data_IF_174615842391
#
_entry.id   IF_174615842391
#
_cell.length_a   1.000
_cell.length_b   1.000
_cell.length_c   1.000
_cell.angle_alpha   90.00
_cell.angle_beta   90.00
_cell.angle_gamma   90.00
#
_symmetry.space_group_name_H-M   'P 1'
#
loop_
_entity.id
_entity.type
_entity.pdbx_description
1 polymer ?
#
# COMPACT_ATOMS: atom_id res chain seq x y z
N UNK A 1 46.14 38.02 -4.11
CA UNK A 1 45.20 37.02 -3.32
C UNK A 1 43.79 36.53 -4.02
N UNK A 2 43.76 35.42 -4.55
CA UNK A 2 42.80 34.29 -5.37
C UNK A 2 42.01 34.11 -4.10
N UNK A 3 40.47 34.88 -3.75
CA UNK A 3 39.69 33.97 -3.47
C UNK A 3 39.05 33.05 -4.27
N UNK A 4 39.08 31.32 -3.90
CA UNK A 4 38.11 30.63 -4.46
C UNK A 4 36.83 30.65 -3.59
N UNK A 5 36.21 30.56 -3.72
CA UNK A 5 34.64 30.41 -3.56
C UNK A 5 33.83 29.01 -4.12
N UNK A 6 34.29 28.02 -2.69
CA UNK A 6 34.08 26.71 -2.45
C UNK A 6 31.75 26.62 -2.88
N UNK A 7 31.64 26.32 -4.01
CA UNK A 7 30.62 25.66 -4.34
C UNK A 7 30.45 24.52 -3.75
N UNK A 8 29.64 24.51 -2.37
CA UNK A 8 29.09 22.98 -2.12
C UNK A 8 27.73 22.32 -2.90
N UNK A 9 27.92 21.50 -3.23
CA UNK A 9 27.45 20.97 -4.23
C UNK A 9 26.08 20.17 -3.69
N UNK A 10 25.18 20.45 -3.69
CA UNK A 10 23.61 20.09 -3.19
C UNK A 10 23.02 18.98 -3.62
N UNK A 11 23.81 18.08 -4.34
CA UNK A 11 23.91 17.38 -5.30
C UNK A 11 23.60 15.54 -4.57
N UNK A 12 23.93 15.65 -3.59
CA UNK A 12 23.84 14.21 -3.00
C UNK A 12 22.52 13.54 -2.50
N UNK A 13 21.73 14.05 -2.17
CA UNK A 13 20.59 13.67 -1.72
C UNK A 13 19.23 13.05 -2.67
N UNK A 14 19.73 13.54 -3.57
CA UNK A 14 18.52 13.13 -4.66
C UNK A 14 18.43 11.56 -5.30
N UNK A 15 20.14 11.67 -5.04
CA UNK A 15 20.72 10.10 -6.10
C UNK A 15 19.94 8.97 -4.99
N UNK A 16 19.68 8.82 -3.48
CA UNK A 16 19.45 7.87 -2.46
C UNK A 16 18.34 7.73 -2.39
N UNK A 17 16.90 8.41 -3.03
CA UNK A 17 16.23 8.15 -2.67
C UNK A 17 15.03 7.44 -3.49
N UNK A 18 15.82 6.91 -4.79
CA UNK A 18 15.40 6.33 -5.74
C UNK A 18 15.98 5.07 -6.09
N UNK A 19 16.95 4.85 -5.61
CA UNK A 19 18.29 4.08 -5.62
C UNK A 19 17.85 3.03 -6.18
N UNK A 20 17.77 2.20 -7.16
CA UNK A 20 17.22 1.04 -7.34
C UNK A 20 19.11 0.00 -7.60
N UNK A 21 19.76 -1.03 -6.88
CA UNK A 21 20.53 -2.37 -6.45
C UNK A 21 20.01 -3.24 -7.71
N UNK A 22 18.68 -3.61 -8.45
CA UNK A 22 18.26 -4.36 -8.97
C UNK A 22 17.36 -5.35 -7.89
N UNK A 23 17.97 -5.63 -6.62
CA UNK A 23 17.18 -5.92 -5.73
C UNK A 23 15.55 -5.57 -5.26
N UNK A 24 14.78 -6.60 -4.91
CA UNK A 24 13.41 -6.34 -4.80
C UNK A 24 12.86 -7.72 -3.34
N UNK A 25 12.60 -7.46 -3.00
CA UNK A 25 11.36 -7.47 -2.34
C UNK A 25 11.64 -8.19 -0.61
N UNK A 26 12.91 -7.84 -0.54
CA UNK A 26 14.25 -8.64 0.36
C UNK A 26 13.79 -8.81 1.49
N UNK A 27 12.54 -7.62 2.27
CA UNK A 27 12.03 -7.70 3.57
C UNK A 27 10.58 -8.24 3.67
N UNK A 28 10.38 -9.17 1.89
CA UNK A 28 8.64 -10.30 1.88
C UNK A 28 9.38 -11.29 1.85
N UNK A 29 8.54 -12.26 2.40
CA UNK A 29 9.01 -13.77 2.35
C UNK A 29 8.39 -14.88 1.27
N UNK A 30 7.58 -13.98 0.84
CA UNK A 30 6.52 -14.85 -0.59
C UNK A 30 7.85 -14.45 -1.86
N UNK A 31 7.82 -15.24 -2.67
CA UNK A 31 8.91 -15.16 -3.48
C UNK A 31 8.21 -15.21 -4.85
N UNK A 32 7.31 -16.72 -4.84
CA UNK A 32 6.89 -17.25 -6.10
C UNK A 32 5.11 -17.86 -6.12
N UNK A 33 4.97 -16.73 -7.58
CA UNK A 33 3.39 -17.47 -7.48
C UNK A 33 2.93 -18.88 -7.85
N UNK A 34 2.11 -18.78 -6.46
CA UNK A 34 1.67 -20.18 -6.93
C UNK A 34 0.23 -20.15 -7.58
N UNK A 35 0.03 -20.84 -8.64
CA UNK A 35 -0.83 -21.19 -9.31
C UNK A 35 -2.10 -21.69 -8.72
N UNK A 36 -3.77 -20.51 -8.87
CA UNK A 36 -4.90 -20.70 -8.07
C UNK A 36 -5.91 -20.85 -8.86
N UNK A 37 -7.01 -21.58 -8.48
CA UNK A 37 -8.33 -20.66 -9.69
C UNK A 37 -9.07 -19.76 -9.22
N UNK A 38 -9.33 -18.82 -10.38
CA UNK A 38 -10.16 -17.81 -10.25
C UNK A 38 -11.37 -18.17 -9.60
N UNK A 39 -11.71 -17.85 -8.54
CA UNK A 39 -13.60 -18.09 -8.69
C UNK A 39 -14.17 -17.10 -9.52
N UNK A 40 -15.68 -17.86 -9.63
CA UNK A 40 -16.60 -16.88 -10.31
C UNK A 40 -17.71 -16.43 -9.36
N UNK A 41 -18.53 -15.80 -9.68
CA UNK A 41 -19.61 -14.75 -8.74
C UNK A 41 -20.50 -15.72 -8.63
N UNK A 42 -20.85 -16.75 -9.86
CA UNK A 42 -22.11 -17.37 -9.51
C UNK A 42 -22.13 -18.52 -8.84
N UNK A 43 -20.89 -19.54 -8.73
CA UNK A 43 -20.51 -20.50 -7.60
C UNK A 43 -20.35 -19.91 -6.49
N UNK A 44 -20.05 -19.04 -6.21
CA UNK A 44 -19.58 -17.87 -4.71
C UNK A 44 -20.77 -17.44 -4.46
N UNK A 45 -21.75 -16.65 -5.02
CA UNK A 45 -22.61 -15.48 -4.61
C UNK A 45 -23.06 -15.90 -2.70
N UNK A 46 -23.55 -17.30 -2.55
CA UNK A 46 -24.50 -18.01 -1.74
C UNK A 46 -23.57 -17.99 -0.82
N UNK A 47 -21.61 -17.31 -0.90
CA UNK A 47 -21.04 -17.76 0.54
C UNK A 47 -20.47 -16.14 0.83
N UNK A 48 -21.26 -15.26 0.29
CA UNK A 48 -21.13 -13.86 0.27
C UNK A 48 -22.36 -13.46 1.62
N UNK A 49 -21.92 -12.21 2.39
CA UNK A 49 -23.10 -11.66 3.72
C UNK A 49 -23.76 -11.20 2.71
N UNK A 50 -25.42 -11.54 3.11
CA UNK A 50 -26.37 -11.40 2.77
C UNK A 50 -26.64 -9.59 2.89
N UNK A 51 -27.39 -8.65 2.58
CA UNK A 51 -27.98 -8.02 3.27
C UNK A 51 -29.62 -8.24 3.30
N UNK A 52 -29.70 -6.81 4.48
CA UNK A 52 -31.44 -7.69 5.15
C UNK A 52 -31.73 -6.15 5.00
N UNK A 53 -32.78 -5.98 3.95
CA UNK A 53 -32.75 -4.74 3.29
C UNK A 53 -33.83 -4.59 2.79
N UNK A 54 -35.17 -5.07 3.80
CA UNK A 54 -36.53 -4.93 2.72
C UNK A 54 -37.45 -4.33 1.82
N UNK A 55 -37.30 -3.05 2.89
CA UNK A 55 -37.68 -1.81 2.47
C UNK A 55 -36.36 -0.97 1.12
N UNK A 56 -35.96 -1.50 0.55
CA UNK A 56 -34.65 -1.09 -0.21
C UNK A 56 -34.36 -1.98 -1.27
N UNK A 57 -35.17 -2.69 -1.96
CA UNK A 57 -34.80 -3.73 -3.20
C UNK A 57 -33.12 -3.30 -4.12
N UNK A 58 -33.54 -1.84 -4.31
CA UNK A 58 -32.57 -0.94 -5.54
C UNK A 58 -30.94 -0.88 -4.74
N UNK A 59 -31.11 -1.48 -3.18
CA UNK A 59 -30.11 -1.25 -2.86
C UNK A 59 -29.10 -2.45 -2.70
N UNK A 60 -30.05 -3.62 -2.46
CA UNK A 60 -29.87 -5.17 -3.08
C UNK A 60 -29.43 -5.43 -3.59
N UNK A 61 -29.79 -4.96 -5.08
CA UNK A 61 -29.57 -5.11 -6.47
C UNK A 61 -28.37 -4.12 -6.68
N UNK A 62 -27.80 -3.17 -6.21
CA UNK A 62 -26.72 -2.88 -6.09
C UNK A 62 -25.86 -2.94 -5.26
N UNK A 63 -25.84 -4.01 -4.04
CA UNK A 63 -24.68 -4.42 -3.56
C UNK A 63 -24.50 -5.54 -4.13
N UNK A 64 -25.64 -6.59 -4.71
CA UNK A 64 -25.13 -7.99 -5.63
C UNK A 64 -24.44 -7.47 -7.10
N UNK A 65 -24.30 -6.37 -7.71
CA UNK A 65 -23.83 -5.90 -8.93
C UNK A 65 -22.52 -5.17 -8.31
N UNK A 66 -22.27 -4.92 -7.38
CA UNK A 66 -21.02 -4.82 -6.93
C UNK A 66 -19.74 -5.85 -6.66
N UNK A 67 -21.05 -6.82 -6.23
CA UNK A 67 -19.69 -7.74 -5.98
C UNK A 67 -19.62 -8.97 -7.30
N UNK A 68 -20.69 -9.22 -8.02
CA UNK A 68 -20.66 -9.45 -9.64
C UNK A 68 -19.47 -8.72 -10.23
N UNK A 69 -19.21 -7.55 -10.09
CA UNK A 69 -18.12 -6.57 -11.00
C UNK A 69 -16.67 -6.93 -10.00
N UNK A 70 -16.81 -7.32 -8.57
CA UNK A 70 -15.80 -7.43 -8.04
C UNK A 70 -15.01 -8.71 -8.71
N UNK A 71 -15.43 -9.67 -8.85
CA UNK A 71 -15.45 -11.06 -9.22
C UNK A 71 -14.63 -11.09 -10.72
N UNK A 72 -15.74 -10.34 -11.45
CA UNK A 72 -14.91 -10.04 -12.91
C UNK A 72 -13.68 -9.56 -13.28
N UNK A 73 -13.23 -8.81 -11.86
CA UNK A 73 -11.44 -8.40 -11.79
C UNK A 73 -10.59 -9.00 -11.05
N UNK A 74 -11.45 -10.41 -10.50
CA UNK A 74 -9.98 -11.05 -9.78
C UNK A 74 -8.89 -11.57 -11.20
N UNK A 75 -7.93 -11.05 -11.38
CA UNK A 75 -6.73 -11.66 -12.03
C UNK A 75 -5.62 -12.26 -11.49
N UNK A 76 -4.97 -13.34 -12.64
CA UNK A 76 -3.69 -13.50 -12.24
C UNK A 76 -2.22 -12.81 -12.53
N UNK A 77 -1.29 -13.39 -12.15
CA UNK A 77 -0.10 -12.56 -12.68
C UNK A 77 0.02 -13.09 -14.19
N UNK A 78 -0.33 -11.68 -15.25
CA UNK A 78 0.48 -12.01 -16.14
C UNK A 78 1.27 -12.97 -16.67
N UNK A 79 1.26 -13.45 -17.85
CA UNK A 79 2.55 -14.42 -17.70
C UNK A 79 3.81 -13.92 -17.92
N UNK A 80 5.00 -14.20 -17.24
CA UNK A 80 6.00 -14.08 -17.26
C UNK A 80 6.37 -12.47 -16.12
N UNK A 81 5.06 -12.18 -15.57
CA UNK A 81 4.93 -11.30 -14.53
C UNK A 81 5.64 -11.51 -13.14
N UNK A 82 6.78 -10.95 -12.65
CA UNK A 82 7.20 -11.38 -11.38
C UNK A 82 6.47 -11.36 -10.39
N UNK A 83 4.93 -11.05 -10.38
CA UNK A 83 4.11 -10.65 -9.48
C UNK A 83 3.88 -12.31 -8.49
N UNK A 84 3.56 -12.17 -7.47
CA UNK A 84 3.54 -13.30 -6.84
C UNK A 84 2.29 -14.10 -6.61
N UNK A 85 0.99 -12.89 -6.48
CA UNK A 85 -0.48 -13.42 -5.67
C UNK A 85 -0.95 -12.94 -6.85
N UNK A 86 -2.49 -14.08 -7.53
CA UNK A 86 -3.69 -13.11 -7.43
C UNK A 86 -3.79 -11.76 -6.77
N UNK A 87 -4.56 -10.71 -7.80
CA UNK A 87 -5.14 -9.66 -7.41
C UNK A 87 -6.29 -9.27 -7.48
N UNK A 88 -6.93 -8.34 -6.86
CA UNK A 88 -7.89 -7.58 -7.56
C UNK A 88 -8.00 -6.37 -8.03
N UNK A 89 -8.08 -6.23 -9.33
CA UNK A 89 -7.85 -5.32 -10.45
C UNK A 89 -8.67 -4.07 -10.41
N UNK A 90 -8.79 -2.81 -10.74
CA UNK A 90 -9.24 -1.29 -10.69
C UNK A 90 -9.71 -1.01 -11.94
N UNK A 91 -9.40 -2.00 -13.14
CA UNK A 91 -9.99 -1.86 -14.43
C UNK A 91 -9.89 -0.47 -15.00
N UNK A 92 -8.32 -0.07 -15.19
CA UNK A 92 -8.01 1.61 -15.32
C UNK A 92 -7.42 1.04 -16.24
N UNK A 93 -5.82 0.61 -15.84
CA UNK A 93 -5.06 0.79 -16.70
C UNK A 93 -4.32 -0.77 -16.70
N UNK A 94 -3.27 -0.78 -17.37
CA UNK A 94 -2.54 -2.44 -17.61
C UNK A 94 -1.54 -2.34 -16.37
N UNK A 95 -1.79 -1.66 -15.15
CA UNK A 95 -0.82 -1.04 -14.34
C UNK A 95 -2.06 -1.69 -12.80
N UNK A 96 -0.83 -2.24 -11.91
CA UNK A 96 -2.10 -1.91 -10.78
C UNK A 96 -1.51 -1.11 -10.06
N UNK A 97 -2.58 -0.42 -8.88
CA UNK A 97 -2.81 1.01 -8.21
C UNK A 97 -2.41 0.72 -6.49
N UNK A 98 -2.08 1.00 -5.66
CA UNK A 98 -1.46 0.84 -4.71
C UNK A 98 -2.96 1.37 -3.79
N UNK A 99 -3.40 2.48 -3.98
CA UNK A 99 -4.20 3.60 -3.47
C UNK A 99 -5.65 2.58 -3.64
N UNK A 100 -5.96 2.41 -5.12
CA UNK A 100 -7.12 1.59 -5.55
C UNK A 100 -7.39 0.10 -4.73
N UNK A 101 -6.07 -0.59 -4.90
CA UNK A 101 -6.21 -2.15 -4.00
C UNK A 101 -6.70 -1.54 -2.22
N UNK A 102 -5.71 -0.65 -1.86
CA UNK A 102 -6.56 -0.21 -0.48
C UNK A 102 -7.94 -0.62 -0.08
N UNK A 103 -8.90 0.46 -1.31
CA UNK A 103 -9.90 0.14 -0.81
C UNK A 103 -10.86 -0.78 -1.35
N UNK A 104 -10.38 -1.40 -2.37
CA UNK A 104 -10.78 -2.89 -2.94
C UNK A 104 -11.18 -3.72 -2.17
N UNK A 105 -9.78 -3.92 -1.34
CA UNK A 105 -9.38 -4.72 -0.24
C UNK A 105 -10.81 -4.21 0.90
N UNK A 106 -10.99 -2.91 1.38
CA UNK A 106 -12.21 -2.83 2.05
C UNK A 106 -13.21 -3.17 1.99
N UNK A 107 -14.11 -3.61 0.54
CA UNK A 107 -14.80 -4.07 0.55
C UNK A 107 -15.09 -5.86 -0.06
N UNK A 108 -14.10 -5.81 -0.34
CA UNK A 108 -13.36 -7.49 -0.52
C UNK A 108 -12.64 -8.11 0.10
N UNK A 109 -12.52 -7.65 1.84
CA UNK A 109 -12.25 -8.85 2.72
C UNK A 109 -13.40 -9.34 3.67
N UNK A 110 -14.56 -9.07 3.13
CA UNK A 110 -15.60 -10.10 3.39
C UNK A 110 -15.85 -11.13 3.02
N UNK A 111 -15.21 -11.22 1.41
CA UNK A 111 -14.86 -12.42 0.56
C UNK A 111 -13.65 -13.28 0.86
N UNK A 112 -12.57 -13.42 1.94
CA UNK A 112 -11.87 -13.41 2.05
C UNK A 112 -11.28 -14.91 2.25
N UNK A 113 -12.57 -15.75 2.47
CA UNK A 113 -12.63 -17.60 2.18
C UNK A 113 -12.70 -17.29 1.00
N UNK A 114 -12.74 -17.10 0.12
CA UNK A 114 -13.31 -17.40 -1.18
C UNK A 114 -12.24 -16.85 -2.22
N UNK A 115 -11.86 -15.22 -2.23
CA UNK A 115 -10.35 -14.61 -2.54
C UNK A 115 -9.97 -13.77 -1.64
N UNK A 116 -8.82 -14.12 -1.08
CA UNK A 116 -8.14 -13.34 -0.41
C UNK A 116 -7.24 -12.30 -0.49
N UNK A 117 -8.06 -10.78 -0.88
CA UNK A 117 -7.65 -9.35 -2.03
C UNK A 117 -6.59 -9.19 -1.08
N UNK A 118 -6.67 -9.30 0.31
CA UNK A 118 -5.32 -8.44 0.85
C UNK A 118 -4.05 -9.00 0.34
N UNK A 119 -3.59 -10.45 -0.17
CA UNK A 119 -2.75 -10.87 -0.92
C UNK A 119 -2.48 -9.99 -2.44
N UNK A 120 -3.34 -8.77 -2.61
CA UNK A 120 -3.22 -8.15 -3.83
C UNK A 120 -1.55 -7.30 -3.30
N UNK A 121 -2.07 -7.35 -2.23
CA UNK A 121 -0.48 -6.40 -1.41
C UNK A 121 0.78 -7.05 -2.16
N UNK A 122 0.96 -8.19 -1.72
CA UNK A 122 1.88 -8.91 -1.96
C UNK A 122 3.19 -8.79 -3.12
N UNK A 123 1.94 -8.23 -4.14
CA UNK A 123 2.93 -7.64 -5.69
C UNK A 123 3.03 -6.28 -5.77
N UNK A 124 2.95 -5.65 -4.17
CA UNK A 124 3.67 -4.30 -4.02
C UNK A 124 4.41 -4.60 -3.43
N UNK A 125 4.47 -5.61 -2.13
CA UNK A 125 5.57 -6.26 -1.52
C UNK A 125 6.66 -6.86 -2.01
N UNK A 126 6.79 -7.61 -3.06
CA UNK A 126 7.97 -8.13 -3.06
C UNK A 126 8.32 -7.24 -4.56
N UNK A 127 7.79 -5.86 -4.79
CA UNK A 127 8.16 -5.13 -5.68
C UNK A 127 9.07 -3.71 -4.74
N UNK A 128 9.05 -4.23 -3.10
CA UNK A 128 10.17 -2.88 -2.45
C UNK A 128 11.25 -2.84 -2.51
N UNK A 129 11.73 -2.12 -2.82
CA UNK A 129 13.57 -1.24 -3.16
C UNK A 129 14.30 -1.95 -1.93
N UNK A 130 15.52 -2.48 -1.68
CA UNK A 130 16.22 -2.22 -0.81
C UNK A 130 16.15 -0.92 0.32
N UNK A 131 16.08 0.15 -0.19
CA UNK A 131 15.84 1.29 0.76
C UNK A 131 14.24 1.51 1.37
N UNK A 132 13.71 0.55 1.01
CA UNK A 132 12.33 0.70 1.68
C UNK A 132 11.60 1.24 0.41
N UNK A 133 11.41 1.88 -0.31
CA UNK A 133 10.45 2.18 -1.16
C UNK A 133 9.52 1.49 -1.99
N UNK A 134 8.41 2.05 -1.93
CA UNK A 134 7.19 1.05 -3.07
C UNK A 134 6.65 1.44 -3.55
N UNK A 135 6.85 1.54 -4.86
CA UNK A 135 6.10 2.61 -6.03
C UNK A 135 4.16 2.30 -6.04
N UNK A 136 4.11 3.28 -6.42
CA UNK A 136 2.22 3.69 -5.78
C UNK A 136 1.66 3.00 -6.93
N UNK A 137 1.76 2.65 -8.22
CA UNK A 137 1.52 2.17 -9.58
C UNK A 137 2.40 1.45 -9.98
N UNK A 138 2.56 0.15 -10.58
CA UNK A 138 3.66 -1.08 -11.25
C UNK A 138 2.90 -1.23 -12.48
N UNK A 139 3.61 -2.03 -13.68
CA UNK A 139 3.24 -2.19 -14.58
C UNK A 139 3.11 -3.59 -14.65
N UNK A 140 1.60 -4.52 -14.98
CA UNK A 140 1.55 -5.66 -14.49
C UNK A 140 2.30 -6.60 -15.47
N UNK A 141 2.71 -6.22 -16.59
CA UNK A 141 3.22 -7.41 -17.67
C UNK A 141 4.47 -7.31 -17.48
N UNK A 142 5.41 -6.17 -16.70
CA UNK A 142 7.04 -5.97 -16.10
C UNK A 142 7.49 -6.26 -14.97
N UNK A 143 6.28 -5.40 -14.19
CA UNK A 143 6.39 -5.13 -13.19
C UNK A 143 7.25 -4.35 -12.34
N UNK A 144 7.40 -3.56 -13.43
CA UNK A 144 7.97 -2.05 -13.92
C UNK A 144 7.66 -0.90 -13.07
N UNK A 145 8.24 0.05 -12.19
CA UNK A 145 7.47 1.21 -11.57
C UNK A 145 7.25 2.35 -12.98
N UNK A 146 5.78 2.61 -12.41
CA UNK A 146 5.21 3.73 -13.31
C UNK A 146 6.34 4.89 -12.82
N UNK A 147 6.37 5.76 -13.77
CA UNK A 147 6.94 7.06 -13.32
C UNK A 147 6.00 8.11 -14.55
N UNK A 148 4.96 8.95 -14.01
CA UNK A 148 4.40 9.75 -14.62
C UNK A 148 4.90 11.27 -13.79
N UNK A 149 5.33 12.12 -14.73
CA UNK A 149 5.82 13.68 -14.38
C UNK A 149 6.92 13.97 -13.29
N UNK A 150 7.51 13.11 -12.61
CA UNK A 150 8.29 12.95 -11.87
C UNK A 150 8.41 12.00 -10.67
N UNK A 151 9.33 10.80 -9.71
CA UNK A 151 9.41 10.36 -9.11
C UNK A 151 9.05 10.68 -7.56
N UNK A 152 8.60 12.10 -7.71
CA UNK A 152 8.46 12.60 -6.33
C UNK A 152 6.71 12.27 -6.56
N UNK A 153 6.20 11.73 -7.50
CA UNK A 153 4.85 11.48 -7.79
C UNK A 153 4.30 9.87 -7.48
N UNK A 154 5.13 9.07 -7.14
CA UNK A 154 5.37 7.78 -7.29
C UNK A 154 5.23 6.78 -6.07
N UNK A 155 4.66 7.65 -5.01
CA UNK A 155 4.21 6.92 -4.14
C UNK A 155 2.35 7.39 -3.98
N UNK A 156 1.45 6.39 -2.80
CA UNK A 156 0.72 6.93 -2.76
C UNK A 156 0.36 7.02 -1.53
N UNK A 157 -0.67 7.38 -0.58
CA UNK A 157 -1.38 7.78 1.00
C UNK A 157 -0.46 6.15 1.49
N UNK A 158 0.52 6.36 2.60
CA UNK A 158 0.72 4.84 2.95
C UNK A 158 -0.34 4.24 3.74
N UNK A 159 -1.27 3.45 3.31
CA UNK A 159 -2.31 3.08 3.71
C UNK A 159 -2.13 1.32 3.72
N UNK A 160 -1.15 0.63 3.74
CA UNK A 160 -0.71 -0.67 3.60
C UNK A 160 -0.77 -1.44 5.21
N UNK A 161 -0.50 -0.64 6.06
CA UNK A 161 -1.04 -0.69 7.82
C UNK A 161 -2.24 -1.56 7.63
N UNK A 162 -3.39 0.28 7.54
CA UNK A 162 -4.79 -0.05 7.52
C UNK A 162 -5.55 -1.15 7.18
N UNK A 163 -4.98 -1.78 5.39
CA UNK A 163 -5.33 -2.67 4.93
C UNK A 163 -4.98 -3.96 5.46
N UNK A 164 -3.98 -4.37 6.06
CA UNK A 164 -3.53 -5.37 6.75
C UNK A 164 -4.18 -5.67 7.86
N UNK A 165 -4.65 -4.20 9.32
CA UNK A 165 -5.38 -4.39 9.94
C UNK A 165 -6.65 -4.45 10.15
N UNK A 166 -7.35 -3.63 8.58
CA UNK A 166 -8.95 -4.23 8.82
C UNK A 166 -9.12 -6.08 8.27
N UNK A 167 -8.41 -6.05 7.38
CA UNK A 167 -8.23 -7.68 7.18
C UNK A 167 -8.16 -8.67 8.05
N UNK A 168 -7.15 -8.65 9.24
CA UNK A 168 -7.42 -9.35 10.51
C UNK A 168 -8.16 -9.29 11.29
N UNK A 169 -8.81 -7.73 11.24
CA UNK A 169 -10.20 -8.20 12.35
C UNK A 169 -11.22 -9.11 11.99
N UNK A 170 -11.31 -9.37 10.47
CA UNK A 170 -11.95 -10.09 9.96
C UNK A 170 -11.56 -12.27 9.68
N UNK A 171 -10.24 -11.94 9.75
CA UNK A 171 -9.42 -13.22 10.18
C UNK A 171 -9.19 -13.84 10.72
N UNK A 172 -8.58 -13.15 12.08
CA UNK A 172 -7.25 -13.07 13.29
C UNK A 172 -6.36 -13.85 12.52
N UNK A 173 -5.91 -13.54 11.10
CA UNK A 173 -4.31 -14.32 10.74
C UNK A 173 -3.26 -13.52 11.23
N UNK A 174 -2.56 -13.50 12.46
CA UNK A 174 -0.86 -13.56 12.70
C UNK A 174 -0.29 -13.79 12.26
N UNK A 175 -0.20 -14.88 11.35
CA UNK A 175 0.98 -15.08 9.96
C UNK A 175 1.25 -13.76 9.40
N UNK A 176 0.27 -13.41 8.79
CA UNK A 176 0.06 -12.47 7.53
C UNK A 176 0.82 -10.86 8.25
N UNK A 177 0.78 -10.76 9.66
CA UNK A 177 1.41 -9.27 10.06
C UNK A 177 2.71 -9.60 10.28
N UNK A 178 3.33 -11.00 11.05
CA UNK A 178 4.76 -11.76 11.18
C UNK A 178 5.32 -11.56 9.64
N UNK A 179 4.55 -11.89 8.28
CA UNK A 179 5.28 -11.47 6.88
C UNK A 179 5.28 -9.97 6.72
N UNK A 180 4.43 -8.78 6.76
CA UNK A 180 4.17 -7.82 6.24
C UNK A 180 5.22 -6.82 6.98
N UNK A 181 4.83 -6.89 8.32
CA UNK A 181 5.29 -6.12 9.35
C UNK A 181 7.72 -5.49 8.69
N UNK A 182 7.73 -6.45 8.80
CA UNK A 182 9.19 -6.38 8.09
C UNK A 182 9.61 -4.96 7.10
N UNK A 183 8.15 -5.17 5.65
CA UNK A 183 8.08 -4.88 5.10
C UNK A 183 8.04 -3.27 5.18
N UNK A 184 6.43 -3.34 5.73
CA UNK A 184 6.01 -1.75 6.63
C UNK A 184 6.90 -1.30 7.30
N UNK A 185 8.13 -1.73 8.36
CA UNK A 185 9.26 -1.37 8.96
C UNK A 185 10.13 -0.48 8.09
N UNK A 186 10.38 -0.91 6.71
CA UNK A 186 11.54 -0.12 6.27
C UNK A 186 10.44 0.62 5.08
N UNK A 187 9.36 0.45 4.65
CA UNK A 187 8.81 1.41 4.05
C UNK A 187 8.71 3.09 4.76
N UNK A 188 8.41 2.54 6.25
CA UNK A 188 8.45 3.80 6.88
C UNK A 188 9.42 4.35 6.99
N UNK A 189 11.07 3.86 6.92
CA UNK A 189 11.77 4.10 7.69
C UNK A 189 12.50 5.21 6.14
N UNK A 190 12.27 4.96 5.23
CA UNK A 190 12.28 5.45 3.70
C UNK A 190 11.35 6.64 3.94
N UNK A 191 9.97 6.70 4.51
CA UNK A 191 8.78 7.56 4.44
C UNK A 191 9.46 8.85 5.17
N UNK A 192 9.82 8.33 6.67
CA UNK A 192 10.50 9.80 7.45
C UNK A 192 11.15 10.18 7.24
N UNK A 193 12.60 9.43 6.40
CA UNK A 193 13.59 10.11 5.55
C UNK A 193 13.49 10.80 4.60
N UNK A 194 12.14 11.04 3.66
CA UNK A 194 12.53 11.27 2.61
C UNK A 194 10.91 12.33 2.03
N UNK A 195 10.13 11.82 3.29
CA UNK A 195 8.82 13.11 3.07
C UNK A 195 8.67 13.28 4.19
N UNK A 196 9.04 13.46 5.37
CA UNK A 196 9.15 14.47 6.71
C UNK A 196 9.96 15.81 5.87
N UNK A 197 8.86 16.80 6.47
CA UNK A 197 9.73 17.95 6.55
C UNK A 197 10.32 18.56 8.20
N UNK A 198 11.44 17.93 8.17
CA UNK A 198 12.42 19.22 8.67
C UNK A 198 12.68 20.52 8.76
N UNK A 199 12.60 20.64 9.84
CA UNK A 199 12.99 22.31 10.15
C UNK A 199 11.72 23.19 10.00
N UNK A 200 10.18 22.32 10.35
CA UNK A 200 9.00 23.34 10.08
C UNK A 200 8.75 22.95 11.94
N UNK A 201 7.94 24.09 12.06
CA UNK A 201 7.14 24.06 13.61
C UNK A 201 6.68 22.71 13.90
N UNK A 202 6.05 21.73 13.10
CA UNK A 202 5.57 20.28 13.14
C UNK A 202 5.96 19.21 13.03
N UNK A 203 7.15 19.49 11.93
CA UNK A 203 7.94 18.72 10.85
C UNK A 203 7.08 17.32 10.31
N UNK A 204 5.99 18.16 9.83
CA UNK A 204 4.80 16.99 9.37
C UNK A 204 5.37 16.36 7.81
N UNK A 205 4.52 15.94 7.05
CA UNK A 205 4.75 14.65 6.38
C UNK A 205 4.37 15.65 5.13
N UNK A 206 4.33 15.60 4.00
CA UNK A 206 4.41 15.98 2.53
C UNK A 206 3.99 14.98 1.48
N UNK A 207 3.54 15.46 0.76
CA UNK A 207 2.99 14.74 -0.70
C UNK A 207 3.01 15.95 -2.12
N UNK A 208 2.32 15.20 -2.78
CA UNK A 208 1.92 15.83 -3.80
C UNK A 208 0.73 15.81 -4.61
N UNK A 209 0.17 16.58 -5.43
CA UNK A 209 -1.01 16.43 -6.08
C UNK A 209 -1.69 14.93 -6.49
N UNK A 210 -0.59 14.67 -7.88
CA UNK A 210 -0.40 13.10 -8.11
C UNK A 210 -0.44 12.04 -7.14
N UNK A 211 0.94 12.18 -6.36
CA UNK A 211 0.92 11.04 -5.20
C UNK A 211 0.11 11.24 -3.77
N UNK A 212 -1.07 12.06 -3.72
CA UNK A 212 -2.25 12.03 -3.03
C UNK A 212 -3.24 11.27 -3.70
N UNK A 213 -3.32 10.96 -4.78
CA UNK A 213 -4.38 10.30 -5.62
C UNK A 213 -5.37 11.88 -5.62
N UNK A 214 -5.83 12.56 -5.50
CA UNK A 214 -5.98 14.54 -5.62
C UNK A 214 -5.76 15.40 -6.39
N UNK A 215 -5.44 14.58 -7.78
CA UNK A 215 -4.57 15.58 -8.98
C UNK A 215 -4.12 16.69 -9.10
N UNK A 216 -5.90 17.37 -8.57
CA UNK A 216 -5.86 18.32 -9.51
C UNK A 216 -6.17 19.69 -8.16
N UNK A 217 -5.34 19.20 -6.68
CA UNK A 217 -5.77 19.54 -5.64
C UNK A 217 -5.09 21.20 -5.84
N UNK A 218 -5.65 22.09 -5.03
CA UNK A 218 -5.23 23.85 -4.99
C UNK A 218 -4.17 23.67 -3.72
N UNK A 219 -3.85 22.83 -3.17
CA UNK A 219 -3.42 22.47 -1.97
C UNK A 219 -1.31 23.08 -2.25
N UNK A 220 -1.05 23.80 -1.36
CA UNK A 220 0.16 24.03 -1.57
C UNK A 220 0.80 23.89 0.15
N UNK A 221 2.20 23.93 0.17
CA UNK A 221 3.15 24.40 1.34
C UNK A 221 3.73 23.26 1.62
N UNK A 222 4.68 22.91 2.81
CA UNK A 222 5.56 22.13 2.90
C UNK A 222 5.12 20.80 4.11
N UNK A 223 3.88 20.75 4.23
CA UNK A 223 3.41 19.55 5.22
C UNK A 223 1.89 19.82 5.55
N UNK A 224 1.33 18.10 4.79
CA UNK A 224 -0.05 17.86 4.76
C UNK A 224 -0.76 17.01 5.73
N UNK A 225 -1.85 17.44 5.94
CA UNK A 225 -2.50 17.02 7.59
C UNK A 225 -2.74 15.46 7.30
N UNK A 226 -3.39 15.25 5.89
CA UNK A 226 -3.86 13.63 5.78
C UNK A 226 -2.92 12.85 5.81
N UNK A 227 -1.85 13.36 4.72
CA UNK A 227 -0.15 12.61 4.98
C UNK A 227 0.05 11.92 6.54
N UNK A 228 0.31 13.26 7.68
CA UNK A 228 0.95 13.02 8.68
C UNK A 228 -0.16 12.20 9.42
N UNK A 229 -1.08 12.50 9.16
CA UNK A 229 -2.51 11.78 10.16
C UNK A 229 -2.45 9.82 9.30
N UNK A 230 -1.96 9.78 8.48
CA UNK A 230 -1.71 8.91 7.97
C UNK A 230 -0.56 8.00 8.46
N UNK A 231 0.29 8.58 8.40
CA UNK A 231 1.64 8.14 9.39
C UNK A 231 1.46 7.77 10.39
N UNK A 232 0.75 8.64 11.45
CA UNK A 232 0.20 8.03 12.72
C UNK A 232 -0.57 7.23 12.81
N UNK A 233 -1.18 7.12 11.95
CA UNK A 233 -2.10 5.52 11.71
C UNK A 233 -0.95 4.45 11.08
N UNK A 234 -0.51 4.51 10.41
CA UNK A 234 0.61 3.80 9.93
C UNK A 234 1.68 3.00 11.41
N UNK A 235 1.43 4.11 12.30
CA UNK A 235 2.59 3.80 13.37
C UNK A 235 1.14 2.87 14.50
N UNK A 236 0.19 3.77 14.70
CA UNK A 236 -0.52 2.57 15.69
C UNK A 236 -0.98 0.89 15.20
N UNK A 237 -0.97 1.05 13.58
CA UNK A 237 -0.98 -0.08 13.08
C UNK A 237 -0.19 -1.23 13.61
N UNK A 238 1.05 -0.54 13.19
CA UNK A 238 2.26 -1.65 13.47
C UNK A 238 2.91 -1.25 14.84
N UNK A 239 2.17 -0.54 15.78
CA UNK A 239 2.36 -1.17 17.17
C UNK A 239 1.09 -1.92 17.53
N UNK A 240 -0.11 -2.36 16.86
CA UNK A 240 -0.95 -3.37 17.14
C UNK A 240 -0.68 -4.62 16.23
N UNK A 241 0.17 -4.77 15.31
CA UNK A 241 1.00 -6.06 14.72
C UNK A 241 1.49 -6.13 15.52
N UNK A 242 2.72 -5.46 16.29
CA UNK A 242 3.79 -6.15 17.16
C UNK A 242 3.13 -6.62 18.56
N UNK A 243 1.77 -5.85 19.38
CA UNK A 243 1.24 -6.34 20.36
C UNK A 243 0.84 -7.60 19.95
N UNK A 244 0.12 -8.03 18.49
CA UNK A 244 -0.36 -9.59 18.57
C UNK A 244 1.18 -10.61 18.63
N UNK A 245 1.69 -9.98 18.01
CA UNK A 245 2.70 -10.87 17.49
C UNK A 245 3.80 -11.10 19.15
N UNK A 246 3.43 -10.84 19.63
CA UNK A 246 4.29 -10.55 21.37
C UNK A 246 5.47 -9.62 21.26
N UNK A 247 5.51 -8.50 20.25
CA UNK A 247 6.71 -7.82 20.09
C UNK A 247 6.70 -6.58 21.06
N UNK A 248 6.56 -6.79 22.38
CA UNK A 248 6.21 -5.42 23.35
C UNK A 248 7.47 -4.44 23.14
N UNK A 249 8.28 -4.72 23.06
CA UNK A 249 9.48 -3.05 23.09
C UNK A 249 9.08 -2.43 21.79
N UNK A 250 8.68 -3.15 20.61
CA UNK A 250 8.81 -2.83 18.87
C UNK A 250 7.19 -1.75 19.49
N UNK A 251 6.36 -2.51 19.71
CA UNK A 251 4.99 -2.38 19.86
C UNK A 251 4.34 -0.78 20.71
N UNK A 252 5.72 -0.94 21.74
CA UNK A 252 5.77 0.55 22.71
C UNK A 252 6.61 1.97 21.91
N UNK A 253 7.70 1.13 21.01
CA UNK A 253 8.23 2.09 19.89
C UNK A 253 7.37 2.93 19.05
N UNK A 254 6.85 2.05 18.52
CA UNK A 254 5.71 2.58 17.82
C UNK A 254 4.41 3.45 18.20
N UNK A 255 3.89 3.06 18.93
CA UNK A 255 2.94 3.81 19.97
C UNK A 255 3.88 5.26 20.37
N UNK A 256 4.98 5.68 20.34
CA UNK A 256 5.86 6.66 20.92
C UNK A 256 5.54 7.37 19.37
N UNK A 257 6.37 6.69 18.36
CA UNK A 257 6.16 7.46 17.05
C UNK A 257 4.54 8.23 16.76
N UNK A 258 3.46 7.35 16.72
CA UNK A 258 2.43 7.81 16.96
C UNK A 258 1.82 8.60 17.09
N UNK A 259 2.39 9.54 18.50
CA UNK A 259 2.01 10.51 19.33
C UNK A 259 2.71 12.03 18.63
N UNK A 260 3.29 11.98 16.82
CA UNK A 260 4.01 12.98 16.54
C UNK A 260 2.73 14.54 16.61
#
# INVERSE_FOLDING_TARGET
MKKFLIFLLFASTVFSQYEDSGKRGLYFEKKNYTDSPIPTFAESAKLLPSPILENNPELVKLYWAAWELAFDHFKRPPKGSPFVSNYIDEAFAPNIFQWDTFFMIMFARYANHIFPSIQSLDNFYCRQYENGYICREIVEATSEDFVFEGREHTINPPLFSWAEVENYKITGDKSRFAMVLPVLEKYTEWLEKFRRKENTKHNLYWQTGLGSGMDNTPRSGSGWVDMSAQMAMMYNDMALMSDELGLKEKASSFKEKAKV
#
